data_IF_243406495243
#
_entry.id   IF_243406495243
#
_cell.length_a   1.000
_cell.length_b   1.000
_cell.length_c   1.000
_cell.angle_alpha   90.00
_cell.angle_beta   90.00
_cell.angle_gamma   90.00
#
_symmetry.space_group_name_H-M   'P 1'
#
loop_
_entity.id
_entity.type
_entity.pdbx_description
1 polymer ?
#
# COMPACT_ATOMS: atom_id res chain seq x y z
N UNK A 1 61.07 13.45 1.04
CA UNK A 1 60.22 13.85 0.23
C UNK A 1 59.26 14.31 0.99
N UNK A 2 58.70 15.64 1.76
CA UNK A 2 57.64 15.87 3.23
C UNK A 2 56.30 16.00 1.82
N UNK A 3 55.25 14.67 2.17
CA UNK A 3 54.03 14.84 1.62
C UNK A 3 53.45 16.28 1.84
N UNK A 4 52.78 17.07 1.39
CA UNK A 4 52.31 18.06 2.21
C UNK A 4 50.93 17.60 2.53
N UNK A 5 50.72 17.99 3.91
CA UNK A 5 49.21 17.40 4.85
C UNK A 5 48.56 18.54 4.97
N UNK A 6 48.22 19.23 4.30
CA UNK A 6 47.41 20.44 3.65
C UNK A 6 46.80 19.91 2.41
N UNK A 7 46.73 18.66 1.59
CA UNK A 7 46.36 18.58 0.30
C UNK A 7 45.50 16.91 1.16
N UNK A 8 45.19 16.61 2.08
CA UNK A 8 45.02 16.06 3.06
C UNK A 8 43.68 16.09 3.74
N UNK A 9 43.78 17.19 4.26
CA UNK A 9 42.57 17.95 5.13
C UNK A 9 41.67 18.49 4.03
N UNK A 10 41.77 18.57 3.24
CA UNK A 10 40.99 19.40 2.11
C UNK A 10 40.35 18.29 1.52
N UNK A 11 40.73 17.24 1.37
CA UNK A 11 40.10 16.20 0.81
C UNK A 11 39.01 15.78 1.63
N UNK A 12 39.68 15.23 3.22
CA UNK A 12 38.79 14.81 3.93
C UNK A 12 37.48 15.46 4.63
N UNK A 13 37.77 17.28 4.40
CA UNK A 13 36.54 17.99 4.13
C UNK A 13 35.43 18.37 3.28
N UNK A 14 36.16 17.76 2.41
CA UNK A 14 34.96 17.98 0.91
C UNK A 14 33.98 16.74 0.65
N UNK A 15 34.58 15.29 1.47
CA UNK A 15 34.16 14.05 2.05
C UNK A 15 33.46 14.20 3.05
N UNK A 16 33.59 14.65 3.92
CA UNK A 16 31.94 14.89 4.82
C UNK A 16 31.39 15.97 4.54
N UNK A 17 31.86 16.98 4.14
CA UNK A 17 30.70 17.95 3.42
C UNK A 17 29.53 17.19 2.19
N UNK A 18 30.56 16.40 1.07
CA UNK A 18 29.50 15.47 0.80
C UNK A 18 28.56 14.39 1.12
N UNK A 19 29.12 13.81 2.19
CA UNK A 19 28.38 13.04 2.67
C UNK A 19 27.35 13.31 3.59
N UNK A 20 27.42 14.85 4.46
CA UNK A 20 26.15 15.56 4.86
C UNK A 20 24.89 16.07 3.98
N UNK A 21 25.69 16.07 2.68
CA UNK A 21 24.64 16.79 1.43
C UNK A 21 23.88 15.92 1.22
N UNK A 22 24.45 14.22 0.80
CA UNK A 22 23.91 13.19 0.67
C UNK A 22 23.04 12.76 1.35
N UNK A 23 23.51 13.02 2.86
CA UNK A 23 22.69 12.73 4.14
C UNK A 23 21.26 13.91 4.02
N UNK A 24 21.36 14.80 3.58
CA UNK A 24 20.48 15.97 3.85
C UNK A 24 19.36 15.55 2.59
N UNK A 25 19.66 15.48 1.48
CA UNK A 25 19.36 14.56 0.12
C UNK A 25 17.99 12.96 0.60
N UNK A 26 18.74 12.63 1.24
CA UNK A 26 18.12 10.99 1.69
C UNK A 26 16.89 11.02 3.01
N UNK A 27 17.09 12.42 3.60
CA UNK A 27 16.28 12.45 4.75
C UNK A 27 14.98 13.56 4.36
N UNK A 28 14.49 13.39 2.48
CA UNK A 28 13.68 14.79 2.40
C UNK A 28 12.41 13.57 2.62
N UNK A 29 12.03 12.33 4.00
CA UNK A 29 11.24 11.72 3.96
C UNK A 29 10.01 12.89 4.49
N UNK A 30 8.89 12.37 4.05
CA UNK A 30 7.28 13.14 4.34
C UNK A 30 7.03 12.89 5.66
N UNK A 31 7.07 13.97 6.47
CA UNK A 31 6.96 14.07 8.01
C UNK A 31 5.88 13.14 8.57
N UNK A 32 4.69 13.53 7.88
CA UNK A 32 3.53 12.29 8.02
C UNK A 32 4.08 10.58 7.94
N UNK A 33 4.81 10.35 7.06
CA UNK A 33 5.35 9.39 6.64
C UNK A 33 6.24 8.68 7.71
N UNK A 34 7.24 10.00 8.02
CA UNK A 34 8.09 9.52 9.66
C UNK A 34 7.65 9.43 11.08
N UNK A 35 5.93 10.17 11.09
CA UNK A 35 5.11 9.68 12.04
C UNK A 35 4.38 8.44 11.91
N UNK A 36 4.17 7.94 11.13
CA UNK A 36 3.60 6.83 11.12
C UNK A 36 4.43 5.59 10.85
N UNK A 37 5.73 5.59 10.66
CA UNK A 37 7.52 4.94 10.82
C UNK A 37 7.55 4.51 12.20
N UNK A 38 7.35 5.70 12.89
CA UNK A 38 7.54 5.92 14.03
C UNK A 38 6.83 5.36 15.23
N UNK A 39 5.17 5.30 14.63
CA UNK A 39 4.35 4.90 15.04
C UNK A 39 4.16 3.26 15.17
N UNK A 40 4.85 2.83 14.17
CA UNK A 40 5.02 1.17 13.75
C UNK A 40 6.24 0.84 14.68
N UNK A 41 7.40 1.62 14.47
CA UNK A 41 8.62 1.14 14.95
C UNK A 41 8.57 1.09 16.92
N UNK A 42 7.80 2.16 17.33
CA UNK A 42 7.51 1.68 19.16
C UNK A 42 6.35 1.09 19.49
N UNK A 43 5.63 0.16 18.69
CA UNK A 43 4.69 -0.80 18.41
C UNK A 43 5.12 -2.25 19.43
N UNK A 44 4.16 -2.65 20.03
CA UNK A 44 4.80 -4.11 20.55
C UNK A 44 4.79 -4.97 19.45
N UNK A 45 4.07 -5.34 18.03
CA UNK A 45 4.55 -5.82 16.74
C UNK A 45 5.61 -5.82 16.87
N UNK A 46 6.16 -4.70 16.54
CA UNK A 46 7.98 -4.43 16.21
C UNK A 46 8.83 -5.33 17.32
N UNK A 47 8.35 -4.79 18.17
CA UNK A 47 9.54 -6.15 19.35
C UNK A 47 9.01 -7.82 19.00
N UNK A 48 7.38 -7.96 18.77
CA UNK A 48 7.35 -9.45 19.00
C UNK A 48 7.97 -9.95 17.68
N UNK A 49 7.67 -9.61 16.59
CA UNK A 49 7.43 -10.10 15.00
C UNK A 49 9.02 -9.56 14.28
N UNK A 50 9.11 -8.31 14.29
CA UNK A 50 10.52 -7.95 13.45
C UNK A 50 11.50 -8.13 13.96
N UNK A 51 12.08 -8.21 13.19
CA UNK A 51 14.05 -8.18 13.42
C UNK A 51 14.62 -6.96 13.39
N UNK A 52 14.20 -6.30 12.85
CA UNK A 52 14.83 -4.78 12.72
C UNK A 52 13.42 -3.59 12.01
N UNK A 53 13.85 -2.78 12.27
CA UNK A 53 13.23 -1.22 12.32
C UNK A 53 12.07 -1.59 10.76
N UNK A 54 11.07 -1.51 10.96
CA UNK A 54 9.85 -1.06 9.81
C UNK A 54 10.50 -0.30 9.25
N UNK A 55 10.14 0.14 7.79
CA UNK A 55 10.36 1.07 6.79
C UNK A 55 9.32 1.48 5.82
N UNK A 56 9.02 2.61 5.36
CA UNK A 56 7.51 3.24 4.57
C UNK A 56 8.65 3.98 3.56
N UNK A 57 8.28 3.25 2.44
CA UNK A 57 9.08 3.66 1.41
C UNK A 57 7.77 4.09 -0.05
N UNK A 58 8.39 5.24 -0.40
CA UNK A 58 7.68 5.46 -2.01
C UNK A 58 7.78 4.26 -2.67
N UNK A 59 6.62 3.80 -3.60
CA UNK A 59 6.84 3.15 -4.81
C UNK A 59 5.92 3.68 -6.03
N UNK A 60 5.24 4.72 -6.19
CA UNK A 60 5.07 5.27 -7.44
C UNK A 60 4.36 6.50 -7.10
N UNK A 61 3.88 7.33 -8.25
CA UNK A 61 3.15 8.70 -7.60
C UNK A 61 2.36 8.99 -8.68
N UNK A 62 1.13 8.98 -9.34
CA UNK A 62 -0.14 9.78 -9.67
C UNK A 62 0.06 10.77 -10.07
N UNK A 63 -0.33 11.99 -11.09
CA UNK A 63 -0.57 12.93 -10.71
C UNK A 63 -1.58 13.40 -11.91
N UNK A 64 -2.49 14.07 -11.50
CA UNK A 64 -3.71 14.55 -12.51
C UNK A 64 -4.58 15.74 -11.90
N UNK A 65 -4.83 16.40 -12.90
CA UNK A 65 -5.88 18.11 -12.29
C UNK A 65 -4.92 18.81 -10.94
N UNK A 66 -3.57 18.73 -11.66
CA UNK A 66 -2.73 19.26 -10.57
C UNK A 66 -2.30 19.30 -8.94
N UNK A 67 -2.74 17.74 -8.58
CA UNK A 67 -2.73 16.93 -7.57
C UNK A 67 -1.73 15.73 -8.01
N UNK A 68 -0.79 15.57 -7.15
CA UNK A 68 0.24 14.12 -7.16
C UNK A 68 -0.18 13.10 -5.99
N UNK A 69 -0.48 12.41 -6.01
CA UNK A 69 -1.04 11.00 -5.14
C UNK A 69 0.14 10.40 -4.91
N UNK A 70 1.14 10.09 -4.19
CA UNK A 70 2.42 8.95 -3.90
C UNK A 70 1.93 7.90 -2.91
N UNK A 71 2.52 6.61 -3.28
CA UNK A 71 1.61 5.21 -2.87
C UNK A 71 2.79 5.02 -2.37
N UNK A 72 2.60 4.40 -0.95
CA UNK A 72 4.19 4.24 -0.32
C UNK A 72 3.20 2.31 0.24
N UNK A 73 4.43 1.36 0.28
CA UNK A 73 4.38 0.14 1.25
C UNK A 73 5.12 0.52 2.35
N UNK A 74 4.55 -0.61 3.26
CA UNK A 74 5.44 -0.61 4.49
C UNK A 74 6.09 -2.14 4.16
N UNK A 75 7.34 -2.40 4.44
CA UNK A 75 8.24 -3.15 4.37
C UNK A 75 9.09 -3.73 5.96
N UNK A 76 9.33 -4.31 6.35
CA UNK A 76 9.84 -5.07 7.54
C UNK A 76 10.45 -6.58 7.35
N UNK A 77 11.50 -6.66 7.87
CA UNK A 77 12.33 -7.70 8.07
C UNK A 77 11.50 -8.79 9.33
N UNK A 78 10.77 -10.06 9.11
CA UNK A 78 10.24 -10.58 10.47
C UNK A 78 11.08 -11.64 11.13
N UNK A 79 10.99 -12.52 12.08
CA UNK A 79 11.62 -12.66 13.19
C UNK A 79 11.31 -14.15 13.20
N UNK A 80 11.79 -15.43 13.94
CA UNK A 80 11.53 -16.71 13.60
C UNK A 80 10.48 -16.75 14.81
N UNK A 81 9.81 -16.22 15.46
CA UNK A 81 8.63 -16.43 16.53
C UNK A 81 7.46 -16.04 15.28
N UNK A 82 8.00 -15.02 13.98
CA UNK A 82 6.53 -14.92 13.13
C UNK A 82 6.58 -15.98 12.31
N UNK A 83 7.53 -16.87 12.07
CA UNK A 83 7.91 -18.19 11.23
C UNK A 83 7.09 -19.20 12.22
N UNK A 84 7.08 -19.04 13.34
CA UNK A 84 5.99 -19.92 14.04
C UNK A 84 4.67 -20.15 13.90
N UNK A 85 4.19 -19.04 13.12
CA UNK A 85 2.55 -18.41 13.02
C UNK A 85 2.01 -19.19 12.73
N UNK A 86 1.00 -19.74 12.27
CA UNK A 86 -0.06 -20.50 11.20
C UNK A 86 -0.04 -19.05 10.35
N UNK A 87 -0.70 -19.59 9.29
CA UNK A 87 -0.75 -18.24 7.91
C UNK A 87 -2.01 -17.11 9.33
N UNK A 88 -3.24 -17.91 9.50
CA UNK A 88 -3.97 -17.30 10.20
C UNK A 88 -3.65 -16.35 11.04
N UNK A 89 -2.23 -16.87 11.77
CA UNK A 89 -2.02 -15.77 12.78
C UNK A 89 -1.03 -14.73 11.62
N UNK A 90 -0.11 -15.29 11.20
CA UNK A 90 1.16 -14.21 10.16
C UNK A 90 -0.46 -13.51 9.60
N UNK A 91 -1.03 -13.50 9.16
CA UNK A 91 -2.61 -12.75 8.36
C UNK A 91 -3.05 -11.81 9.40
N UNK A 92 -3.29 -12.15 11.02
CA UNK A 92 -3.52 -11.17 12.03
C UNK A 92 -2.28 -10.03 12.40
N UNK A 93 -0.96 -10.80 12.09
CA UNK A 93 -0.31 -9.60 12.51
C UNK A 93 -0.29 -8.77 11.47
N UNK A 94 -0.57 -8.81 10.00
CA UNK A 94 -0.45 -7.75 9.18
C UNK A 94 -1.91 -6.79 9.46
N UNK A 95 -2.89 -7.09 9.72
CA UNK A 95 -4.51 -6.51 10.38
C UNK A 95 -3.49 -5.59 11.67
N UNK A 96 -2.85 -6.01 12.61
CA UNK A 96 -2.23 -5.39 13.74
C UNK A 96 -1.45 -4.11 13.61
N UNK A 97 -0.83 -4.93 12.53
CA UNK A 97 -0.02 -3.60 11.53
C UNK A 97 -1.04 -2.14 10.84
N UNK A 98 -1.72 -2.46 9.84
CA UNK A 98 -2.57 -2.09 9.95
C UNK A 98 -3.16 -0.56 11.12
N UNK A 99 -3.95 -1.50 12.00
CA UNK A 99 -4.40 -1.07 12.94
C UNK A 99 -3.32 0.09 14.05
N UNK A 100 -2.46 -0.61 13.58
CA UNK A 100 -1.32 0.57 14.64
C UNK A 100 -1.43 1.97 13.92
N UNK A 101 -1.22 1.48 12.73
CA UNK A 101 -1.34 2.70 11.37
C UNK A 101 -2.35 3.38 11.37
N UNK A 102 -3.69 3.47 12.13
CA UNK A 102 -4.76 3.80 12.45
C UNK A 102 -5.49 4.13 10.93
N UNK A 103 -5.67 3.35 10.37
CA UNK A 103 -6.08 3.25 8.89
C UNK A 103 -7.99 2.70 9.07
N UNK A 104 -8.72 3.35 9.19
CA UNK A 104 -10.04 2.73 9.76
C UNK A 104 -10.81 2.31 8.11
N UNK A 105 -10.29 1.98 7.20
CA UNK A 105 -10.31 1.10 6.15
C UNK A 105 -9.34 1.02 4.89
N UNK A 106 -8.98 -0.37 4.67
CA UNK A 106 -7.87 -0.47 3.96
C UNK A 106 -7.67 0.14 2.26
N UNK A 107 -8.84 0.44 1.85
CA UNK A 107 -9.31 0.73 0.75
C UNK A 107 -8.75 2.16 -0.07
N UNK A 108 -8.96 3.24 0.40
CA UNK A 108 -8.49 4.42 0.27
C UNK A 108 -8.13 5.49 0.70
N UNK A 109 -7.73 6.10 1.83
CA UNK A 109 -7.85 7.32 2.67
C UNK A 109 -6.10 7.91 2.31
N UNK A 110 -6.29 8.18 1.40
CA UNK A 110 -5.37 9.40 0.73
C UNK A 110 -5.23 10.27 2.21
N UNK A 111 -3.90 10.10 2.87
CA UNK A 111 -3.58 11.56 3.61
C UNK A 111 -3.20 12.87 3.22
N UNK A 112 -3.25 14.03 3.46
CA UNK A 112 -2.56 15.13 3.03
C UNK A 112 -0.89 14.81 3.49
N UNK A 113 -0.11 15.13 2.26
CA UNK A 113 1.09 14.93 2.39
C UNK A 113 1.91 16.81 1.91
N UNK A 114 1.01 17.49 1.90
CA UNK A 114 1.59 18.95 1.63
C UNK A 114 0.43 19.30 0.91
N UNK A 115 0.79 20.97 0.29
CA UNK A 115 -0.17 21.53 -0.82
C UNK A 115 0.09 20.78 -2.04
N UNK A 116 -1.38 20.09 -3.07
CA UNK A 116 -1.62 19.60 -3.96
C UNK A 116 -1.23 18.06 -3.73
N UNK A 117 -0.76 17.48 -2.84
CA UNK A 117 0.16 16.11 -2.45
C UNK A 117 -0.63 15.28 -1.60
N UNK A 118 -1.18 14.46 -1.98
CA UNK A 118 -1.92 13.03 -1.27
C UNK A 118 -0.97 11.96 -1.11
N UNK A 119 -1.12 10.74 -0.14
CA UNK A 119 -0.19 10.27 0.11
C UNK A 119 -1.28 8.74 0.60
N UNK A 120 -0.90 7.71 0.19
CA UNK A 120 -1.78 6.28 0.13
C UNK A 120 -0.48 5.36 0.92
N UNK A 121 -1.06 4.69 1.82
CA UNK A 121 -0.39 2.98 1.93
C UNK A 121 -1.33 2.40 1.51
N UNK A 122 -0.66 1.60 0.58
CA UNK A 122 -1.16 0.90 -0.22
C UNK A 122 -0.68 -1.09 -0.54
N UNK A 123 0.42 -1.16 0.24
CA UNK A 123 1.11 -1.93 0.36
C UNK A 123 1.98 -2.85 1.75
N UNK A 124 1.82 -3.82 2.21
CA UNK A 124 2.59 -4.22 3.43
C UNK A 124 3.25 -5.99 2.79
N UNK A 125 4.55 -5.39 3.18
CA UNK A 125 5.47 -6.86 2.50
C UNK A 125 6.37 -6.90 3.67
N UNK A 126 6.20 -8.84 4.31
CA UNK A 126 6.87 -8.66 5.06
C UNK A 126 8.12 -9.74 4.57
N UNK A 127 9.62 -9.82 4.97
CA UNK A 127 10.52 -10.83 4.05
C UNK A 127 11.20 -11.60 5.65
N UNK A 128 11.39 -13.04 5.55
CA UNK A 128 12.15 -13.42 6.14
C UNK A 128 13.09 -14.19 5.31
N UNK A 129 14.64 -14.24 5.31
CA UNK A 129 15.05 -15.09 4.53
C UNK A 129 15.51 -14.47 3.05
N UNK A 130 14.59 -15.64 1.84
CA UNK A 130 14.13 -15.36 0.91
C UNK A 130 12.87 -14.97 0.54
N UNK A 131 11.75 -15.54 1.53
CA UNK A 131 10.64 -15.31 1.80
C UNK A 131 10.03 -14.44 1.43
N UNK A 132 8.94 -14.33 0.79
CA UNK A 132 8.10 -13.04 0.86
C UNK A 132 6.31 -12.75 0.88
N UNK A 133 6.30 -12.60 2.34
CA UNK A 133 4.94 -12.23 2.40
C UNK A 133 4.27 -10.88 2.00
N UNK A 134 2.65 -11.02 1.37
CA UNK A 134 2.08 -9.61 0.87
C UNK A 134 0.66 -9.85 1.52
N UNK A 135 0.44 -8.78 1.85
CA UNK A 135 -0.42 -8.32 2.03
C UNK A 135 -1.51 -7.94 0.84
N UNK A 136 -2.72 -8.69 0.57
CA UNK A 136 -3.03 -8.25 -0.65
C UNK A 136 -4.69 -8.28 -0.96
N UNK A 137 -5.24 -7.07 -0.93
CA UNK A 137 -7.08 -6.78 -1.17
C UNK A 137 -7.44 -7.49 -2.62
N UNK A 138 -8.30 -8.55 -2.33
CA UNK A 138 -8.82 -8.95 -3.84
C UNK A 138 -10.02 -8.12 -3.71
N UNK A 139 -9.98 -7.10 -5.45
CA UNK A 139 -10.73 -6.11 -5.79
C UNK A 139 -12.73 -6.24 -5.82
N UNK A 140 -12.49 -7.71 -5.91
CA UNK A 140 -13.67 -7.97 -6.36
C UNK A 140 -14.77 -8.46 -5.65
N UNK A 141 -14.20 -8.45 -4.40
CA UNK A 141 -14.84 -9.28 -2.78
C UNK A 141 -14.88 -8.63 -1.65
N UNK A 142 -14.10 -7.02 -1.62
CA UNK A 142 -13.31 -6.99 -0.42
C UNK A 142 -12.73 -8.11 0.63
N UNK A 143 -12.29 -8.67 -0.13
CA UNK A 143 -11.40 -10.04 0.32
C UNK A 143 -9.83 -9.49 0.65
N UNK A 144 -9.51 -10.20 1.52
CA UNK A 144 -8.01 -9.94 1.72
C UNK A 144 -7.28 -11.32 2.34
N UNK A 145 -5.73 -11.39 1.55
CA UNK A 145 -5.20 -12.68 1.66
C UNK A 145 -3.83 -12.56 1.80
N UNK A 146 -3.30 -13.10 2.68
CA UNK A 146 -1.70 -13.48 2.49
C UNK A 146 -1.28 -14.06 1.75
N UNK A 147 -0.32 -13.82 0.80
CA UNK A 147 0.80 -14.28 0.14
C UNK A 147 1.94 -14.78 0.30
N UNK A 148 2.24 -15.73 0.01
CA UNK A 148 3.91 -16.13 -0.09
C UNK A 148 4.28 -16.36 -1.41
N UNK A 149 5.06 -15.71 -1.42
CA UNK A 149 6.01 -15.70 -2.74
C UNK A 149 5.21 -15.58 -4.17
N UNK A 150 3.87 -15.00 -3.85
CA UNK A 150 3.20 -14.59 -5.14
C UNK A 150 2.46 -15.61 -5.19
N UNK A 151 2.03 -16.85 -4.29
CA UNK A 151 0.91 -18.05 -4.14
C UNK A 151 0.27 -17.89 -2.81
N UNK A 152 -0.76 -17.61 -2.79
CA UNK A 152 -1.97 -16.88 -1.86
C UNK A 152 -1.73 -18.40 -1.06
N UNK A 153 -1.42 -18.25 0.33
CA UNK A 153 -1.51 -19.22 1.68
C UNK A 153 -3.06 -19.03 2.43
N UNK A 154 -3.44 -18.20 2.61
CA UNK A 154 -4.69 -17.42 3.46
C UNK A 154 -5.39 -16.77 2.60
N UNK A 155 -6.78 -17.12 2.98
CA UNK A 155 -7.83 -16.31 2.40
C UNK A 155 -8.87 -16.45 3.55
N UNK A 156 -9.65 -14.71 3.70
CA UNK A 156 -10.97 -14.69 4.47
C UNK A 156 -11.90 -15.77 4.02
N UNK A 157 -11.97 -15.81 2.78
CA UNK A 157 -13.16 -17.04 1.77
C UNK A 157 -13.45 -18.02 2.39
N UNK A 158 -12.12 -18.91 2.63
CA UNK A 158 -11.95 -20.34 3.11
C UNK A 158 -13.37 -20.73 4.32
N UNK A 159 -13.59 -19.82 5.36
CA UNK A 159 -14.68 -19.94 6.32
C UNK A 159 -15.98 -19.87 5.43
N UNK A 160 -16.22 -19.44 4.65
CA UNK A 160 -17.30 -18.61 3.95
C UNK A 160 -18.25 -19.71 2.74
N UNK A 161 -17.81 -21.07 2.76
CA UNK A 161 -18.94 -22.17 2.08
C UNK A 161 -20.04 -22.33 3.14
N UNK A 162 -21.07 -22.00 2.60
CA UNK A 162 -22.34 -22.25 3.12
C UNK A 162 -23.34 -20.66 3.49
N UNK A 163 -23.07 -20.09 2.50
CA UNK A 163 -24.52 -18.74 2.77
C UNK A 163 -24.51 -18.67 1.22
N UNK A 164 -25.91 -19.69 0.95
CA UNK A 164 -26.67 -19.65 -0.10
C UNK A 164 -27.11 -17.51 -0.27
N UNK A 165 -26.52 -17.17 -0.88
CA UNK A 165 -27.57 -15.72 -1.24
C UNK A 165 -28.08 -16.19 -2.44
N UNK A 166 -29.39 -15.41 -1.88
CA UNK A 166 -30.30 -15.41 -2.66
C UNK A 166 -30.72 -14.59 -3.49
N UNK A 167 -30.62 -14.95 -4.59
CA UNK A 167 -30.72 -13.63 -5.75
C UNK A 167 -31.55 -12.58 -5.66
N UNK A 168 -31.37 -11.39 -5.21
CA UNK A 168 -32.58 -10.40 -5.84
C UNK A 168 -32.00 -9.00 -6.31
N UNK A 169 -32.49 -9.07 -7.57
CA UNK A 169 -32.52 -7.98 -8.63
C UNK A 169 -31.53 -7.31 -9.45
N UNK A 170 -31.23 -8.02 -10.44
CA UNK A 170 -30.04 -7.19 -11.68
C UNK A 170 -30.75 -6.11 -12.02
N UNK A 171 -30.24 -4.86 -11.29
CA UNK A 171 -30.43 -3.50 -11.85
C UNK A 171 -28.51 -3.01 -13.03
N UNK A 172 -29.04 -3.29 -14.11
CA UNK A 172 -27.65 -2.45 -14.89
C UNK A 172 -27.41 -1.16 -14.31
N UNK A 173 -26.35 -1.64 -13.63
CA UNK A 173 -25.48 -0.27 -13.30
C UNK A 173 -24.45 0.30 -13.87
N UNK A 174 -24.58 1.95 -14.48
CA UNK A 174 -23.12 2.04 -15.09
C UNK A 174 -22.40 3.06 -14.50
N UNK A 175 -20.92 3.06 -15.13
CA UNK A 175 -20.36 3.97 -14.52
C UNK A 175 -19.94 5.68 -14.37
N UNK A 176 -21.04 5.89 -15.20
CA UNK A 176 -21.39 7.18 -15.74
C UNK A 176 -22.15 8.36 -15.02
N UNK A 177 -21.56 9.28 -14.93
CA UNK A 177 -21.87 10.29 -13.95
C UNK A 177 -22.05 10.11 -12.32
N UNK A 178 -21.01 9.01 -12.42
CA UNK A 178 -20.89 8.70 -10.81
C UNK A 178 -19.87 8.85 -10.43
N UNK A 179 -19.52 9.93 -9.34
CA UNK A 179 -18.76 10.92 -8.71
C UNK A 179 -18.49 9.82 -7.84
N UNK A 180 -16.97 10.04 -7.08
CA UNK A 180 -16.29 9.40 -5.99
C UNK A 180 -17.48 9.45 -4.93
N UNK A 181 -18.36 9.69 -4.57
CA UNK A 181 -19.73 9.47 -3.57
C UNK A 181 -20.57 9.37 -3.76
N UNK A 182 -20.74 9.02 -5.20
CA UNK A 182 -22.09 8.04 -5.72
C UNK A 182 -21.17 6.76 -5.89
N UNK A 183 -20.27 6.57 -6.09
CA UNK A 183 -19.81 5.56 -6.33
C UNK A 183 -19.35 4.69 -4.92
N UNK A 184 -19.38 5.67 -3.55
CA UNK A 184 -19.14 4.79 -1.90
C UNK A 184 -20.67 4.41 -1.87
N UNK A 185 -21.45 5.18 -2.59
CA UNK A 185 -23.33 4.90 -1.92
C UNK A 185 -23.82 3.65 -2.84
N UNK A 186 -22.91 2.89 -3.54
CA UNK A 186 -23.35 1.54 -4.20
C UNK A 186 -23.30 0.68 -3.52
N UNK A 187 -23.92 -0.54 -3.45
CA UNK A 187 -23.42 -1.67 -3.16
C UNK A 187 -22.81 -2.27 -3.80
N UNK A 188 -21.80 -3.28 -3.24
CA UNK A 188 -20.44 -4.01 -3.97
C UNK A 188 -21.44 -4.85 -5.44
N UNK A 189 -22.58 -5.38 -5.21
CA UNK A 189 -23.05 -6.02 -6.35
C UNK A 189 -23.11 -4.69 -7.43
N UNK A 190 -23.81 -3.55 -7.17
CA UNK A 190 -23.88 -2.35 -8.06
C UNK A 190 -22.33 -2.17 -8.46
N UNK A 191 -21.55 -1.58 -7.52
CA UNK A 191 -19.82 -1.52 -8.28
C UNK A 191 -19.64 -2.21 -9.11
N UNK A 192 -19.63 -3.95 -9.53
CA UNK A 192 -19.59 -5.00 -9.56
C UNK A 192 -19.85 -4.87 -11.13
N UNK A 193 -21.18 -4.78 -10.93
CA UNK A 193 -22.02 -4.57 -12.46
C UNK A 193 -21.77 -2.98 -13.04
N UNK A 194 -21.54 -2.31 -12.90
CA UNK A 194 -20.19 -0.85 -13.08
C UNK A 194 -19.08 -1.27 -13.64
N UNK A 195 -18.28 -2.01 -13.10
CA UNK A 195 -16.99 -2.21 -13.53
C UNK A 195 -17.19 -3.21 -14.75
N UNK A 196 -18.06 -4.26 -14.18
CA UNK A 196 -18.27 -5.08 -15.78
C UNK A 196 -18.14 -4.37 -17.20
N UNK A 197 -20.03 -3.35 -16.88
CA UNK A 197 -20.43 -3.11 -18.24
C UNK A 197 -19.59 -1.91 -18.76
N UNK A 198 -18.10 -1.54 -18.14
CA UNK A 198 -17.25 -0.79 -18.47
C UNK A 198 -16.11 -1.52 -19.11
N UNK A 199 -15.67 -1.99 -18.25
CA UNK A 199 -14.77 -3.70 -18.89
C UNK A 199 -15.58 -4.08 -20.32
N UNK A 200 -16.85 -4.74 -20.66
CA UNK A 200 -17.24 -4.99 -21.54
C UNK A 200 -17.34 -4.06 -22.78
N UNK A 201 -17.70 -2.92 -22.50
CA UNK A 201 -17.82 -1.75 -23.75
C UNK A 201 -16.17 -1.71 -24.07
N UNK A 202 -15.46 -1.51 -23.17
CA UNK A 202 -13.96 -1.70 -23.81
C UNK A 202 -13.68 -2.65 -24.63
N UNK A 203 -13.85 -3.67 -24.69
CA UNK A 203 -13.60 -5.04 -25.28
C UNK A 203 -14.39 -4.81 -26.22
N UNK A 204 -15.96 -4.49 -26.33
CA UNK A 204 -16.53 -4.15 -27.64
C UNK A 204 -16.01 -2.84 -28.70
N UNK A 205 -15.11 -2.25 -28.32
CA UNK A 205 -14.64 -1.41 -28.88
C UNK A 205 -12.96 -1.31 -29.23
N UNK A 206 -12.71 -2.80 -29.10
CA UNK A 206 -11.18 -3.33 -28.99
C UNK A 206 -10.00 -3.36 -28.67
N UNK A 207 -10.38 -2.38 -27.63
CA UNK A 207 -9.52 -2.75 -26.32
C UNK A 207 -8.72 -3.57 -25.50
N UNK A 208 -7.55 -3.93 -25.78
CA UNK A 208 -6.91 -4.87 -24.92
C UNK A 208 -7.03 -4.74 -23.06
N UNK A 209 -7.76 -5.50 -22.36
CA UNK A 209 -7.70 -4.99 -20.95
C UNK A 209 -6.38 -6.25 -20.55
N UNK A 210 -5.18 -5.39 -20.10
CA UNK A 210 -3.91 -6.02 -19.47
C UNK A 210 -4.71 -6.72 -18.00
N UNK A 211 -4.17 -7.97 -17.64
CA UNK A 211 -4.28 -8.73 -16.73
C UNK A 211 -3.56 -8.10 -15.61
N UNK A 212 -3.62 -7.54 -14.57
CA UNK A 212 -2.74 -7.33 -13.49
C UNK A 212 -2.66 -5.88 -13.34
N UNK A 213 -2.92 -5.18 -14.31
CA UNK A 213 -2.93 -3.14 -14.05
C UNK A 213 -4.39 -2.85 -12.85
N UNK A 214 -3.31 -1.94 -11.77
CA UNK A 214 -4.58 -1.14 -11.02
C UNK A 214 -4.88 0.15 -12.07
N UNK A 215 -6.53 0.04 -11.85
CA UNK A 215 -7.54 1.03 -11.91
C UNK A 215 -7.54 1.98 -10.73
N UNK A 216 -7.43 3.00 -10.74
CA UNK A 216 -8.17 4.04 -9.74
C UNK A 216 -9.07 5.19 -10.01
N UNK A 217 -10.79 5.07 -9.23
CA UNK A 217 -11.44 5.72 -9.39
C UNK A 217 -10.89 7.13 -8.19
N UNK A 218 -10.61 8.02 -8.93
CA UNK A 218 -10.38 9.47 -7.83
C UNK A 218 -11.92 10.13 -7.56
N UNK A 219 -11.58 10.38 -6.15
CA UNK A 219 -12.91 11.13 -5.74
C UNK A 219 -12.19 12.69 -5.40
N UNK A 220 -13.00 13.58 -6.46
CA UNK A 220 -12.17 14.89 -6.46
C UNK A 220 -13.39 15.37 -5.54
N UNK A 221 -12.97 15.28 -4.25
CA UNK A 221 -14.09 16.83 -3.41
C UNK A 221 -13.97 18.35 -3.67
N UNK A 222 -15.02 18.69 -4.82
CA UNK A 222 -14.97 20.19 -5.08
C UNK A 222 -15.42 20.81 -3.88
N UNK A 223 -14.72 21.40 -2.98
CA UNK A 223 -15.47 22.65 -2.11
C UNK A 223 -15.97 23.38 -2.72
#
# INVERSE_FOLDING_TARGET
MKKSSKSLFVFVGMITLLILVLGVLLFSGNKEIKKYQNALNSSEIRNEYFQDEATIKSRNSVSTQGYTVTFYQVSAEVNEEFEKLSDEQKYKVFLEVRDVLKQEDISYYNFSCGKKRLCAIDGFQFTHNNDVYEYKKVLLNDHFSLVLNGEEIYSTESKRKNVTSKVNDDTETTMQDKGGNDWASLSDNQKYHAVSNALYNLDQQGYTILEGEYYYILNFRTQ
#
